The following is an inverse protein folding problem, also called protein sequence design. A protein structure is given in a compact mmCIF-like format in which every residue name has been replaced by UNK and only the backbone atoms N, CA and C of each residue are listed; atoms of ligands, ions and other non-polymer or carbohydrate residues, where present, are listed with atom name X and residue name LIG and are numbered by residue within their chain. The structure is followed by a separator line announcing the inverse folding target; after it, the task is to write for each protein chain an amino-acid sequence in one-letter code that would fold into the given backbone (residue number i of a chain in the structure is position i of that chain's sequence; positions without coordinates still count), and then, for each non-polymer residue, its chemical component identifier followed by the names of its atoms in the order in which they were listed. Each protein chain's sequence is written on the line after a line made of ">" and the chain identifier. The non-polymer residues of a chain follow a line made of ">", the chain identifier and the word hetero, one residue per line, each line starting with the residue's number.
data_IF_610732540215
#
_entry.id   IF_610732540215
#
_cell.length_a   1.000
_cell.length_b   1.000
_cell.length_c   1.000
_cell.angle_alpha   90.00
_cell.angle_beta   90.00
_cell.angle_gamma   90.00
#
_symmetry.space_group_name_H-M   'P 1'
#
loop_
_entity.id
_entity.type
_entity.pdbx_description
1 polymer ?
#
# COMPACT_ATOMS: atom_id res chain seq x y z
N UNK A 1 -10.66 0.39 20.34
CA UNK A 1 -10.69 1.17 18.88
C UNK A 1 -9.46 0.87 18.46
N UNK A 2 -9.62 0.24 16.97
CA UNK A 2 -8.32 0.35 16.40
C UNK A 2 -8.03 1.54 15.60
N UNK A 3 -6.50 2.17 15.64
CA UNK A 3 -5.32 3.21 15.15
C UNK A 3 -4.72 2.74 14.50
N UNK A 4 -3.67 3.88 13.91
CA UNK A 4 -2.57 3.59 12.93
C UNK A 4 -1.21 4.05 13.71
N UNK A 5 -0.44 3.27 13.54
CA UNK A 5 1.24 3.62 14.38
C UNK A 5 1.80 3.43 13.26
N UNK A 6 3.46 4.00 13.20
CA UNK A 6 4.68 4.09 12.96
C UNK A 6 4.83 2.86 14.06
N UNK A 7 5.77 1.46 13.29
CA UNK A 7 6.28 0.48 13.91
C UNK A 7 7.63 0.78 13.84
N UNK A 8 8.72 0.74 15.05
CA UNK A 8 9.58 0.42 14.64
C UNK A 8 11.02 -0.44 15.64
N UNK A 9 11.40 -1.68 15.34
CA UNK A 9 11.87 -2.35 16.52
C UNK A 9 12.41 -1.35 17.71
N UNK A 10 12.84 -2.21 18.48
CA UNK A 10 13.57 -2.19 20.13
C UNK A 10 14.95 -2.21 20.03
N UNK A 11 15.65 -1.62 19.33
CA UNK A 11 17.05 -1.81 19.59
C UNK A 11 18.11 -1.61 20.85
N UNK A 12 17.25 -1.64 22.07
CA UNK A 12 18.31 -1.11 23.43
C UNK A 12 18.50 -3.18 23.44
N UNK A 13 19.47 -2.75 24.36
CA UNK A 13 20.41 -4.07 24.66
C UNK A 13 20.38 -4.07 26.16
N UNK A 14 19.06 -5.11 26.22
CA UNK A 14 18.95 -5.50 27.76
C UNK A 14 17.98 -6.81 28.12
N UNK A 15 17.58 -7.56 29.49
CA UNK A 15 16.86 -9.02 29.28
C UNK A 15 15.51 -8.40 28.97
N UNK A 16 15.28 -9.48 28.01
CA UNK A 16 13.73 -9.70 27.93
C UNK A 16 12.63 -10.02 28.92
N UNK A 17 11.92 -9.67 29.19
CA UNK A 17 11.04 -8.93 28.31
C UNK A 17 11.09 -7.44 28.30
N UNK A 18 12.22 -6.68 29.20
CA UNK A 18 12.56 -5.17 29.61
C UNK A 18 12.67 -4.53 28.11
N UNK A 19 13.47 -4.99 27.20
CA UNK A 19 13.49 -5.03 25.70
C UNK A 19 13.47 -6.29 24.15
N UNK A 20 13.25 -5.50 23.58
CA UNK A 20 13.25 -6.87 22.33
C UNK A 20 11.91 -7.05 21.33
N UNK A 21 10.93 -5.92 22.22
CA UNK A 21 9.66 -5.70 21.46
C UNK A 21 9.84 -4.16 20.40
N UNK A 22 8.78 -3.22 20.85
CA UNK A 22 8.79 -2.40 19.48
C UNK A 22 8.07 -1.32 20.31
N UNK A 23 8.50 0.19 19.51
CA UNK A 23 8.14 1.45 19.77
C UNK A 23 6.98 1.58 18.45
N UNK A 24 5.56 2.14 19.18
CA UNK A 24 4.87 2.35 18.28
C UNK A 24 4.59 3.96 18.05
N UNK A 25 4.40 5.18 17.32
CA UNK A 25 4.10 5.93 17.05
C UNK A 25 2.75 6.32 16.53
N UNK A 26 2.07 6.93 17.01
CA UNK A 26 0.51 7.41 16.42
C UNK A 26 0.49 8.63 15.51
N UNK A 27 -0.11 8.15 14.16
CA UNK A 27 0.00 8.83 13.34
C UNK A 27 -0.85 10.40 13.35
N UNK A 28 -1.26 11.05 12.50
CA UNK A 28 -1.83 12.31 12.88
C UNK A 28 -2.23 12.81 13.97
N UNK A 29 -1.20 13.01 14.91
CA UNK A 29 -1.15 13.40 16.63
C UNK A 29 -1.99 14.94 16.29
N UNK A 30 -2.63 15.58 16.77
CA UNK A 30 -3.34 16.76 16.51
C UNK A 30 -2.01 17.57 17.15
N UNK A 31 -1.93 18.92 17.07
CA UNK A 31 -0.83 19.98 17.42
C UNK A 31 -1.53 20.36 18.68
N UNK A 32 -0.98 20.54 19.86
CA UNK A 32 -0.96 21.05 20.59
C UNK A 32 -1.66 19.32 21.72
N UNK A 33 -1.93 18.17 21.26
CA UNK A 33 -2.55 16.76 21.71
C UNK A 33 -1.34 17.40 23.23
N UNK A 34 -2.14 16.56 24.08
CA UNK A 34 -1.22 16.08 25.48
C UNK A 34 0.01 15.30 24.89
N UNK A 35 1.28 15.41 25.97
CA UNK A 35 2.59 14.92 25.50
C UNK A 35 2.91 13.35 25.43
N UNK A 36 1.95 13.27 26.13
CA UNK A 36 1.31 11.44 26.37
C UNK A 36 0.94 11.02 24.94
N UNK A 37 0.15 11.87 24.01
CA UNK A 37 0.09 11.08 22.97
C UNK A 37 1.45 11.62 21.35
N UNK A 38 2.30 12.50 22.06
CA UNK A 38 2.90 12.58 21.04
C UNK A 38 4.37 11.26 21.70
N UNK A 39 4.41 10.89 22.48
CA UNK A 39 5.34 9.86 22.93
C UNK A 39 5.24 9.03 22.34
N UNK A 40 6.13 7.58 21.98
CA UNK A 40 6.23 6.20 21.73
C UNK A 40 5.57 5.30 22.69
N UNK A 41 4.73 4.57 22.18
CA UNK A 41 4.08 3.33 22.97
C UNK A 41 5.14 2.37 23.10
N UNK A 42 5.38 1.60 23.86
CA UNK A 42 6.09 0.33 24.35
C UNK A 42 5.60 -0.82 24.26
N UNK A 43 5.75 -1.51 23.19
CA UNK A 43 5.25 -3.11 23.35
C UNK A 43 5.83 -4.12 23.58
N UNK A 44 5.30 -4.99 24.23
CA UNK A 44 6.34 -6.14 24.45
C UNK A 44 5.92 -7.41 23.18
N UNK A 45 4.87 -7.49 22.55
CA UNK A 45 4.77 -8.29 21.78
C UNK A 45 3.79 -7.71 20.50
N UNK A 46 3.74 -8.37 19.42
CA UNK A 46 2.56 -7.91 18.53
C UNK A 46 2.06 -9.30 18.06
N UNK A 47 0.40 -8.99 18.44
CA UNK A 47 -0.27 -10.37 18.41
C UNK A 47 -1.01 -10.24 16.91
N UNK A 48 -1.45 -11.75 16.16
CA UNK A 48 -1.49 -11.49 15.00
C UNK A 48 -2.43 -12.59 15.06
N UNK A 49 -4.05 -12.23 14.82
CA UNK A 49 -5.04 -12.80 14.50
C UNK A 49 -5.34 -13.48 13.12
N UNK A 50 -4.99 -12.63 12.36
CA UNK A 50 -5.98 -12.74 10.91
C UNK A 50 -4.27 -13.78 10.05
N UNK A 51 -4.63 -14.88 9.73
CA UNK A 51 -3.79 -15.11 9.02
C UNK A 51 -3.03 -15.12 7.84
N UNK A 52 -3.76 -13.76 7.32
CA UNK A 52 -3.56 -13.19 6.16
C UNK A 52 -1.91 -12.26 6.20
N UNK A 53 -1.89 -11.82 7.54
CA UNK A 53 -0.82 -10.91 8.13
C UNK A 53 0.21 -11.49 7.88
N UNK A 54 0.97 -11.33 7.12
CA UNK A 54 2.71 -11.55 7.53
C UNK A 54 3.57 -11.19 8.40
N UNK A 55 3.39 -11.43 9.47
CA UNK A 55 4.25 -10.57 10.64
C UNK A 55 5.81 -10.78 10.27
N UNK A 56 6.18 -11.77 9.82
CA UNK A 56 7.84 -11.66 9.64
C UNK A 56 8.29 -10.48 8.83
N UNK A 57 7.19 -9.72 7.70
CA UNK A 57 7.85 -8.25 7.41
C UNK A 57 8.09 -7.58 8.29
N UNK A 58 7.84 -7.67 9.80
CA UNK A 58 8.47 -6.12 10.62
C UNK A 58 9.92 -7.02 11.46
N UNK A 59 9.95 -8.61 11.42
CA UNK A 59 11.36 -9.03 11.63
C UNK A 59 12.20 -8.68 11.22
N UNK A 60 11.85 -9.20 9.65
CA UNK A 60 13.03 -9.42 8.79
C UNK A 60 13.45 -8.29 7.91
N UNK A 61 12.84 -7.05 8.39
CA UNK A 61 13.04 -5.54 7.77
C UNK A 61 13.20 -4.93 8.79
N UNK A 62 13.90 -5.78 10.12
CA UNK A 62 14.56 -4.74 10.85
C UNK A 62 15.74 -3.69 10.96
N UNK A 63 16.56 -3.67 9.64
CA UNK A 63 17.35 -3.03 9.46
C UNK A 63 17.32 -2.22 8.62
N UNK A 64 16.13 -2.44 7.40
CA UNK A 64 15.24 -1.73 6.82
C UNK A 64 14.75 -0.40 7.38
N UNK A 65 14.02 -1.04 8.48
CA UNK A 65 13.18 0.14 9.45
C UNK A 65 14.19 1.05 10.30
N UNK A 66 15.35 0.76 10.75
CA UNK A 66 16.14 1.18 11.30
C UNK A 66 16.81 2.63 10.33
N UNK A 67 16.74 1.88 9.07
CA UNK A 67 17.41 3.04 8.14
C UNK A 67 16.65 4.35 7.63
N UNK A 68 15.11 3.78 7.32
CA UNK A 68 14.12 3.76 6.79
C UNK A 68 13.08 4.46 7.92
N UNK A 69 13.15 4.96 9.12
CA UNK A 69 12.17 5.08 9.92
C UNK A 69 10.69 6.13 9.39
N UNK A 70 9.67 5.46 9.60
CA UNK A 70 8.23 5.44 9.09
C UNK A 70 8.28 4.64 7.20
N UNK A 71 8.81 3.72 7.25
CA UNK A 71 8.67 3.24 6.19
C UNK A 71 7.49 2.11 6.37
N UNK A 72 6.80 1.90 7.40
CA UNK A 72 6.11 0.58 8.05
C UNK A 72 5.06 1.40 9.09
N UNK A 73 3.96 1.30 8.89
CA UNK A 73 2.44 1.86 9.26
C UNK A 73 2.32 0.54 10.31
N UNK A 74 1.69 0.20 11.21
CA UNK A 74 1.10 -1.17 11.31
C UNK A 74 -0.85 -0.10 12.36
N UNK A 75 -1.61 -1.21 11.50
CA UNK A 75 -2.98 -0.91 12.56
C UNK A 75 -3.44 -1.76 13.58
N UNK A 76 -3.95 -1.49 14.44
CA UNK A 76 -4.40 -2.74 15.57
C UNK A 76 -5.24 -2.26 17.05
N UNK A 77 -5.26 -3.12 17.56
CA UNK A 77 -5.54 -2.36 18.94
C UNK A 77 -4.14 -2.81 20.06
N UNK A 78 -4.30 -1.63 21.28
CA UNK A 78 -3.25 -2.14 22.15
C UNK A 78 -3.84 -2.46 23.30
N UNK A 79 -3.73 -3.42 23.88
CA UNK A 79 -4.17 -4.07 25.14
C UNK A 79 -3.40 -4.60 26.21
N UNK A 80 -3.37 -4.81 27.24
CA UNK A 80 -2.52 -5.23 28.70
C UNK A 80 -2.24 -6.74 27.81
N UNK A 81 -0.72 -6.97 28.28
CA UNK A 81 0.32 -8.30 28.05
C UNK A 81 -0.84 -8.86 28.70
N UNK A 82 -0.99 -10.37 28.41
CA UNK A 82 -1.15 -11.40 29.03
C UNK A 82 -0.98 -12.08 30.32
N UNK A 83 0.62 -12.05 30.35
CA UNK A 83 1.43 -12.50 31.25
C UNK A 83 1.45 -11.50 32.50
N UNK A 84 1.50 -10.62 32.30
CA UNK A 84 1.61 -9.84 33.86
C UNK A 84 1.33 -8.78 34.06
N UNK A 85 0.11 -8.16 32.41
CA UNK A 85 -0.33 -6.88 32.89
C UNK A 85 0.75 -5.26 32.61
N UNK A 86 1.57 -6.02 33.34
CA UNK A 86 2.77 -4.26 33.21
C UNK A 86 3.08 -3.87 31.74
N UNK A 87 2.93 -4.90 30.80
CA UNK A 87 3.18 -4.51 29.72
C UNK A 87 2.07 -4.37 28.35
N UNK A 88 1.93 -4.16 27.18
CA UNK A 88 1.06 -3.94 26.45
C UNK A 88 1.30 -5.09 24.85
N UNK A 89 0.89 -5.09 24.54
CA UNK A 89 0.75 -6.03 23.11
C UNK A 89 0.06 -5.39 22.23
N UNK A 90 0.10 -5.38 21.34
CA UNK A 90 -0.62 -5.14 19.68
C UNK A 90 -0.99 -6.18 18.53
N UNK A 91 -2.37 -6.15 18.66
CA UNK A 91 -3.21 -6.87 18.20
C UNK A 91 -3.48 -6.21 16.77
N UNK A 92 -2.69 -7.07 15.76
CA UNK A 92 -2.34 -6.09 14.44
C UNK A 92 -3.72 -6.38 13.48
N UNK A 93 -3.46 -5.71 12.80
CA UNK A 93 -5.17 -6.08 12.34
C UNK A 93 -4.49 -5.78 10.71
N UNK A 94 -3.59 -5.21 9.85
CA UNK A 94 -3.14 -4.50 8.56
C UNK A 94 -1.54 -3.86 9.35
N UNK A 95 -0.87 -4.09 7.96
CA UNK A 95 0.50 -3.75 8.03
C UNK A 95 0.63 -3.05 6.17
N UNK A 96 1.08 -1.56 6.62
CA UNK A 96 1.38 -0.73 5.32
C UNK A 96 2.38 -0.60 5.57
N UNK A 97 3.34 -1.05 3.80
CA UNK A 97 4.60 -0.79 3.72
C UNK A 97 4.47 0.84 2.68
N UNK A 98 5.16 0.99 3.28
CA UNK A 98 5.63 2.75 2.21
C UNK A 98 6.28 1.84 0.75
N UNK A 99 5.55 2.61 -0.73
CA UNK A 99 6.11 2.07 -1.64
C UNK A 99 6.94 3.02 -2.03
N UNK A 100 8.15 3.04 -2.59
CA UNK A 100 9.44 3.20 -3.03
C UNK A 100 8.98 4.78 -4.65
N UNK A 101 9.57 5.27 -4.15
CA UNK A 101 9.88 6.31 -5.43
C UNK A 101 11.15 6.58 -6.28
N UNK A 102 11.78 6.31 -7.32
CA UNK A 102 12.66 6.32 -7.69
C UNK A 102 13.50 7.46 -7.20
N UNK A 103 14.77 7.46 -7.25
CA UNK A 103 15.30 8.92 -6.40
C UNK A 103 15.02 10.23 -7.60
N UNK A 104 14.93 9.76 -9.13
CA UNK A 104 14.82 10.65 -9.81
C UNK A 104 13.29 12.07 -9.72
N UNK A 105 12.65 10.91 -9.12
CA UNK A 105 11.11 11.50 -8.63
C UNK A 105 11.38 12.16 -7.79
N UNK A 106 12.10 12.70 -7.15
CA UNK A 106 12.31 13.53 -5.73
C UNK A 106 13.29 14.76 -5.84
N UNK A 107 13.44 14.86 -7.32
CA UNK A 107 14.47 16.11 -7.60
C UNK A 107 13.29 17.41 -7.98
N UNK A 108 12.10 17.45 -8.22
CA UNK A 108 11.34 18.48 -8.76
C UNK A 108 11.15 19.30 -7.47
N UNK A 109 11.00 20.80 -8.26
CA UNK A 109 10.69 21.85 -7.25
C UNK A 109 10.08 21.97 -6.05
N UNK A 110 10.83 21.88 -4.92
CA UNK A 110 10.20 21.70 -3.72
C UNK A 110 9.60 23.23 -3.14
N UNK A 111 7.92 23.05 -3.40
CA UNK A 111 7.66 24.40 -2.73
C UNK A 111 8.29 24.71 -1.86
N UNK A 112 8.44 26.27 -1.54
CA UNK A 112 9.51 27.77 -0.72
C UNK A 112 8.14 27.32 0.76
N UNK A 113 6.84 26.82 0.75
CA UNK A 113 6.33 26.14 2.05
C UNK A 113 5.49 25.38 1.63
N UNK A 114 5.46 24.15 2.61
CA UNK A 114 4.48 22.78 2.09
C UNK A 114 4.41 22.81 3.63
N UNK A 115 2.53 22.96 3.56
CA UNK A 115 2.03 22.79 4.72
C UNK A 115 2.12 21.17 5.52
N UNK A 116 1.71 21.59 6.47
CA UNK A 116 2.28 19.54 7.42
C UNK A 116 1.11 18.79 6.55
N UNK A 117 1.71 17.66 6.57
CA UNK A 117 1.55 16.35 5.99
C UNK A 117 0.60 15.82 6.95
N UNK A 118 -0.18 15.21 6.20
CA UNK A 118 -1.51 14.13 7.21
C UNK A 118 -1.33 12.84 6.14
N UNK A 119 -1.51 12.11 7.04
CA UNK A 119 -2.64 10.42 6.42
C UNK A 119 -4.32 10.43 6.51
N UNK A 120 -4.30 10.00 5.02
CA UNK A 120 -5.20 10.01 4.70
C UNK A 120 -5.68 8.59 4.12
N UNK A 121 -6.77 7.94 4.39
CA UNK A 121 -7.93 6.75 3.21
C UNK A 121 -8.28 7.95 2.09
N UNK A 122 -8.47 7.55 0.80
CA UNK A 122 -9.09 7.85 0.42
C UNK A 122 -10.30 7.22 -0.51
N UNK A 123 -11.75 7.96 -0.84
CA UNK A 123 -12.59 7.34 -1.35
C UNK A 123 -13.17 7.86 -2.45
N UNK A 124 -13.96 7.14 -3.56
CA UNK A 124 -14.79 8.19 -3.89
C UNK A 124 -15.78 8.64 -3.53
N UNK A 125 -16.31 10.08 -3.99
CA UNK A 125 -17.40 10.56 -3.74
C UNK A 125 -18.72 9.97 -3.58
N UNK A 126 -19.58 9.95 -2.93
CA UNK A 126 -20.54 9.19 -3.00
C UNK A 126 -21.64 10.23 -3.64
N UNK A 127 -21.52 11.32 -4.10
CA UNK A 127 -22.20 12.15 -4.35
C UNK A 127 -22.11 12.51 -6.24
N UNK A 128 -23.51 12.49 -6.24
CA UNK A 128 -23.92 12.23 -7.87
C UNK A 128 -24.09 13.65 -8.38
N UNK A 129 -22.96 14.73 -8.89
CA UNK A 129 -23.22 15.97 -9.09
C UNK A 129 -23.46 15.74 -10.70
N UNK A 130 -25.07 16.67 -11.23
CA UNK A 130 -25.18 17.14 -12.10
C UNK A 130 -23.82 17.78 -13.03
N UNK A 131 -24.04 17.43 -14.39
CA UNK A 131 -23.04 18.19 -15.69
C UNK A 131 -23.17 19.77 -15.33
N UNK A 132 -23.78 20.27 -14.88
CA UNK A 132 -24.10 21.91 -14.99
C UNK A 132 -23.21 22.50 -13.17
N UNK A 133 -22.82 21.45 -12.12
CA UNK A 133 -21.75 21.94 -11.11
C UNK A 133 -20.63 21.96 -11.74
N UNK A 134 -20.01 22.76 -12.11
CA UNK A 134 -18.16 22.96 -12.39
C UNK A 134 -16.98 22.63 -11.07
N UNK A 135 -17.80 22.34 -9.87
CA UNK A 135 -16.91 21.94 -8.74
C UNK A 135 -17.59 21.04 -7.82
N UNK A 136 -17.69 19.71 -8.76
CA UNK A 136 -18.14 18.75 -8.03
C UNK A 136 -16.60 17.34 -7.20
N UNK A 137 -16.79 17.53 -6.20
CA UNK A 137 -16.30 16.58 -5.44
C UNK A 137 -16.12 15.65 -5.81
N UNK A 138 -14.90 14.62 -6.72
CA UNK A 138 -14.76 13.51 -6.83
C UNK A 138 -14.06 12.79 -6.18
N UNK A 139 -13.50 12.91 -5.06
CA UNK A 139 -13.19 11.89 -3.99
C UNK A 139 -13.49 12.54 -1.94
N UNK A 140 -13.47 11.89 -1.72
CA UNK A 140 -13.28 11.95 -0.40
C UNK A 140 -12.24 11.47 0.49
N UNK A 141 -11.71 12.16 1.02
CA UNK A 141 -10.61 11.99 2.42
C UNK A 141 -10.91 11.81 3.81
N UNK A 142 -10.72 10.52 4.32
CA UNK A 142 -10.78 10.62 5.48
C UNK A 142 -9.41 10.56 6.49
N UNK A 143 -8.97 11.69 7.03
CA UNK A 143 -7.60 11.87 7.63
C UNK A 143 -7.59 10.76 8.66
N UNK A 144 -6.63 9.44 9.06
CA UNK A 144 -6.34 8.46 9.47
C UNK A 144 -6.33 8.89 11.37
N UNK A 145 -6.48 7.95 11.93
CA UNK A 145 -6.69 8.03 13.57
C UNK A 145 -7.87 9.15 14.27
N UNK A 146 -8.62 10.22 13.06
CA UNK A 146 -9.21 10.94 13.25
C UNK A 146 -11.07 10.36 12.81
N UNK A 147 -12.06 11.44 13.22
CA UNK A 147 -12.94 11.31 12.48
C UNK A 147 -13.40 12.64 11.49
N UNK A 148 -12.43 13.01 11.35
CA UNK A 148 -11.83 14.35 10.05
C UNK A 148 -12.58 13.68 8.39
N UNK A 149 -13.50 14.14 7.95
CA UNK A 149 -14.12 13.56 6.65
C UNK A 149 -13.87 15.38 5.64
N UNK A 150 -13.26 15.31 4.35
CA UNK A 150 -13.42 16.31 3.66
C UNK A 150 -13.63 15.79 2.51
N UNK A 151 -14.20 16.56 1.53
CA UNK A 151 -14.52 16.56 -0.02
C UNK A 151 -13.85 17.29 -0.82
N UNK A 152 -12.88 16.68 -1.49
CA UNK A 152 -11.72 17.30 -2.51
C UNK A 152 -12.67 17.52 -4.04
N UNK A 153 -11.36 17.67 -4.82
CA UNK A 153 -11.65 18.27 -6.14
C UNK A 153 -11.01 17.10 -6.94
N UNK A 154 -10.00 16.43 -6.60
CA UNK A 154 -8.71 15.48 -7.33
C UNK A 154 -7.39 15.37 -6.26
N UNK A 155 -6.98 14.65 -6.81
CA UNK A 155 -5.39 14.50 -6.04
C UNK A 155 -4.45 14.18 -7.17
N UNK A 156 -3.25 14.70 -6.81
CA UNK A 156 -2.26 14.20 -7.43
C UNK A 156 -1.02 13.17 -6.60
N UNK A 157 -0.92 12.08 -7.32
CA UNK A 157 0.50 11.74 -7.37
C UNK A 157 1.81 11.43 -7.96
N UNK A 158 3.07 11.04 -7.38
CA UNK A 158 4.07 10.28 -8.30
C UNK A 158 4.23 9.39 -8.78
N UNK A 159 3.75 8.55 -8.34
CA UNK A 159 3.98 6.84 -8.77
C UNK A 159 3.51 6.51 -10.25
N UNK A 160 2.50 6.89 -10.43
CA UNK A 160 1.84 7.01 -11.93
C UNK A 160 3.24 7.58 -13.53
N UNK A 161 3.44 8.23 -12.85
CA UNK A 161 4.52 8.88 -13.99
C UNK A 161 5.99 8.68 -13.48
N UNK A 162 6.62 7.80 -12.39
CA UNK A 162 7.66 7.86 -11.66
C UNK A 162 8.00 6.30 -11.74
N UNK A 163 6.87 5.69 -11.67
CA UNK A 163 7.18 4.29 -11.92
C UNK A 163 6.41 3.03 -13.20
N UNK A 164 7.95 3.07 -13.77
CA UNK A 164 7.53 2.52 -15.60
C UNK A 164 6.73 1.16 -14.78
N UNK A 165 5.63 0.82 -15.93
CA UNK A 165 4.96 -0.23 -16.03
C UNK A 165 4.22 -0.81 -14.70
N UNK A 166 4.17 0.35 -13.76
CA UNK A 166 3.32 0.05 -12.73
C UNK A 166 1.93 0.40 -13.29
N UNK A 167 1.16 -0.92 -12.53
CA UNK A 167 -0.14 -1.52 -12.73
C UNK A 167 -1.60 -0.44 -12.66
N UNK A 168 -1.49 0.97 -12.84
CA UNK A 168 -2.44 1.83 -12.83
C UNK A 168 -3.79 2.03 -12.63
N UNK A 169 -4.50 0.44 -13.04
CA UNK A 169 -5.73 -0.38 -12.58
C UNK A 169 -6.11 -0.74 -11.03
N UNK A 170 -4.89 -1.02 -10.22
CA UNK A 170 -4.72 -1.74 -9.32
C UNK A 170 -4.50 -0.53 -8.79
N UNK A 171 -3.33 0.38 -9.06
CA UNK A 171 -3.04 1.83 -7.93
C UNK A 171 -3.83 2.36 -7.46
N UNK A 172 -4.83 2.87 -8.79
CA UNK A 172 -6.05 3.54 -8.18
C UNK A 172 -6.79 2.53 -7.93
N UNK A 173 -7.45 1.50 -7.89
CA UNK A 173 -8.41 0.92 -7.04
C UNK A 173 -7.95 0.57 -5.61
N UNK A 174 -6.82 0.44 -4.77
CA UNK A 174 -6.10 0.69 -3.63
C UNK A 174 -5.99 2.11 -3.19
N UNK A 175 -6.11 3.12 -3.98
CA UNK A 175 -5.82 4.33 -3.55
C UNK A 175 -7.38 4.61 -3.33
N UNK A 176 -8.21 4.58 -4.33
CA UNK A 176 -9.99 4.80 -4.24
C UNK A 176 -10.78 3.64 -3.60
N UNK A 177 -10.18 2.76 -2.77
CA UNK A 177 -10.89 1.76 -2.22
C UNK A 177 -12.17 2.13 -1.85
N UNK A 178 -13.40 1.80 -1.57
CA UNK A 178 -14.76 1.96 -1.15
C UNK A 178 -14.66 0.57 -0.03
N UNK A 179 -13.78 -0.26 -0.20
CA UNK A 179 -13.76 -1.23 0.70
C UNK A 179 -12.51 -1.36 1.62
N UNK A 180 -12.75 -0.79 2.60
CA UNK A 180 -11.05 -0.54 3.75
C UNK A 180 -10.71 -2.01 3.68
N UNK A 181 -10.96 -3.03 3.49
CA UNK A 181 -9.82 -4.03 3.83
C UNK A 181 -8.89 -4.10 2.73
N UNK A 182 -9.01 -3.05 1.26
CA UNK A 182 -7.92 -3.11 0.56
C UNK A 182 -7.30 -2.12 0.48
N UNK A 183 -7.19 -0.60 1.13
CA UNK A 183 -7.52 0.75 0.98
C UNK A 183 -5.73 0.59 1.09
N UNK A 184 -5.12 1.54 0.38
CA UNK A 184 -4.02 2.16 1.03
C UNK A 184 -4.04 3.61 1.42
N UNK A 185 -2.89 3.98 2.19
CA UNK A 185 -2.59 5.08 3.06
C UNK A 185 -2.14 5.87 2.36
N UNK A 186 -2.54 7.20 2.07
CA UNK A 186 -1.77 8.09 1.08
C UNK A 186 -1.23 9.42 2.45
N UNK A 187 -0.17 9.51 2.30
CA UNK A 187 0.53 11.16 2.59
C UNK A 187 0.60 12.08 2.23
N UNK A 188 0.04 13.27 2.35
CA UNK A 188 0.37 14.37 1.64
C UNK A 188 -0.61 15.85 2.34
N UNK A 189 -0.52 16.36 1.79
CA UNK A 189 -1.63 17.61 1.93
C UNK A 189 -2.03 18.30 1.49
N UNK A 190 -3.27 19.13 1.50
CA UNK A 190 -3.75 19.42 0.77
C UNK A 190 -4.13 21.22 0.75
N UNK A 191 -4.35 21.53 -0.97
CA UNK A 191 -3.55 22.92 -1.63
C UNK A 191 -4.98 23.15 -2.37
N UNK A 192 -6.05 24.34 -2.17
CA UNK A 192 -6.80 24.65 -3.36
C UNK A 192 -7.78 23.14 -3.58
N UNK A 193 -8.38 22.82 -2.52
CA UNK A 193 -8.78 20.98 -2.77
C UNK A 193 -8.33 20.48 -3.58
N UNK A 194 -6.88 20.10 -3.73
CA UNK A 194 -6.11 19.01 -3.83
C UNK A 194 -5.74 18.28 -3.21
N UNK A 195 -5.50 17.13 -3.13
CA UNK A 195 -4.65 16.57 -2.54
C UNK A 195 -3.41 16.35 -2.81
N UNK A 196 -2.16 16.74 -2.76
CA UNK A 196 -0.74 16.36 -2.85
C UNK A 196 -0.16 14.99 -2.51
N UNK A 197 -0.25 14.45 -3.21
CA UNK A 197 0.30 12.90 -2.37
C UNK A 197 1.68 12.68 -2.37
N UNK A 198 2.30 13.04 -1.61
CA UNK A 198 4.24 12.62 -1.45
C UNK A 198 4.52 11.45 -0.84
N UNK A 199 3.59 10.60 -0.70
CA UNK A 199 4.24 9.18 -0.37
C UNK A 199 2.90 8.38 -0.11
N UNK A 200 2.56 6.93 -0.88
CA UNK A 200 1.37 5.87 -0.83
C UNK A 200 2.36 4.86 -0.01
N UNK A 201 1.07 3.86 1.28
CA UNK A 201 1.53 3.01 2.08
C UNK A 201 0.41 2.15 1.40
N UNK A 202 0.82 0.67 0.69
CA UNK A 202 0.06 -0.35 0.62
C UNK A 202 -0.15 -1.07 1.56
N UNK A 203 -1.27 -1.78 1.51
CA UNK A 203 -1.65 -2.93 2.40
C UNK A 203 -0.90 -4.51 2.12
N UNK A 204 0.20 -4.70 2.60
CA UNK A 204 0.61 -5.96 2.47
C UNK A 204 0.00 -7.18 2.42
N UNK A 205 -1.35 -7.13 2.87
CA UNK A 205 -2.25 -8.06 3.02
C UNK A 205 -2.77 -8.09 1.21
N UNK A 206 -2.09 -7.45 0.29
CA UNK A 206 -3.35 -7.04 -1.21
C UNK A 206 -2.43 -8.49 -1.91
N UNK A 207 -3.14 -9.00 -2.78
CA UNK A 207 -4.68 -9.48 -2.71
C UNK A 207 -5.28 -10.43 -1.19
N UNK A 208 -5.72 -9.79 -0.34
CA UNK A 208 -6.21 -10.55 0.57
C UNK A 208 -6.86 -12.47 0.33
N UNK A 209 -7.60 -11.93 -0.91
CA UNK A 209 -8.04 -13.18 -1.44
C UNK A 209 -7.05 -13.77 -2.65
N UNK A 210 -6.46 -15.16 -2.25
CA UNK A 210 -5.36 -15.98 -3.70
C UNK A 210 -5.79 -15.91 -4.71
N UNK A 211 -5.06 -15.79 -5.46
CA UNK A 211 -5.86 -15.65 -7.43
C UNK A 211 -5.96 -16.83 -7.43
N UNK A 212 -7.38 -17.26 -8.24
CA UNK A 212 -7.93 -18.40 -8.43
C UNK A 212 -7.14 -19.19 -10.00
N UNK A 213 -6.62 -20.68 -9.43
CA UNK A 213 -6.23 -21.24 -10.18
C UNK A 213 -6.54 -21.29 -11.56
N UNK A 214 -5.93 -20.85 -12.94
CA UNK A 214 -5.81 -21.09 -14.03
C UNK A 214 -6.53 -21.93 -15.19
N UNK A 215 -7.55 -22.57 -14.70
CA UNK A 215 -8.11 -23.98 -15.14
C UNK A 215 -8.05 -23.52 -16.38
N UNK A 216 -8.33 -22.52 -17.11
CA UNK A 216 -8.88 -22.01 -18.72
C UNK A 216 -7.52 -22.06 -20.13
N UNK A 217 -6.61 -21.79 -19.08
CA UNK A 217 -5.44 -21.94 -19.89
C UNK A 217 -5.41 -23.81 -20.37
N UNK A 218 -5.81 -24.29 -19.89
CA UNK A 218 -5.86 -25.85 -20.31
C UNK A 218 -6.77 -25.89 -21.89
N UNK A 219 -7.68 -25.07 -22.24
CA UNK A 219 -8.27 -24.85 -23.57
C UNK A 219 -7.69 -24.44 -24.70
N UNK A 220 -5.98 -23.97 -24.37
CA UNK A 220 -5.11 -23.51 -25.69
C UNK A 220 -5.08 -24.44 -26.61
N UNK A 221 -4.78 -25.05 -27.87
CA UNK A 221 -4.63 -26.02 -28.55
C UNK A 221 -3.19 -25.79 -28.91
N UNK A 222 -2.37 -26.32 -27.95
CA UNK A 222 -0.88 -26.47 -27.94
C UNK A 222 -0.18 -27.20 -29.02
N UNK A 223 -0.91 -27.76 -30.15
CA UNK A 223 -0.40 -29.14 -30.85
C UNK A 223 -0.51 -28.22 -32.55
N UNK A 224 -1.13 -27.00 -32.24
CA UNK A 224 -1.22 -25.74 -33.56
C UNK A 224 -0.23 -24.18 -32.73
N UNK A 225 0.16 -24.71 -31.51
CA UNK A 225 1.39 -23.58 -31.31
C UNK A 225 0.35 -22.71 -30.95
N UNK A 226 -0.72 -22.65 -30.09
CA UNK A 226 -1.52 -21.63 -29.78
C UNK A 226 -1.05 -21.07 -28.09
N UNK A 227 -1.33 -20.29 -27.41
CA UNK A 227 -0.92 -20.06 -26.00
C UNK A 227 -2.24 -19.04 -25.37
N UNK A 228 -2.50 -19.42 -23.99
CA UNK A 228 -3.25 -18.54 -23.51
C UNK A 228 -2.77 -16.98 -23.28
N UNK A 229 -3.45 -16.19 -23.38
CA UNK A 229 -3.14 -14.80 -22.84
C UNK A 229 -4.43 -14.50 -21.77
N UNK A 230 -3.48 -13.61 -21.32
CA UNK A 230 -4.09 -12.76 -20.23
C UNK A 230 -4.35 -11.38 -19.84
N UNK A 231 -5.16 -10.71 -18.99
CA UNK A 231 -5.60 -9.15 -18.61
C UNK A 231 -4.98 -9.55 -17.12
N UNK A 232 -5.00 -8.60 -16.34
CA UNK A 232 -4.84 -8.27 -15.10
C UNK A 232 -6.29 -7.42 -14.60
N UNK A 233 -6.53 -8.20 -13.34
CA UNK A 233 -8.02 -7.38 -12.72
C UNK A 233 -7.31 -6.30 -11.84
N UNK A 234 -7.96 -5.79 -11.04
CA UNK A 234 -7.80 -4.77 -9.88
C UNK A 234 -7.22 -5.52 -8.85
N UNK A 235 -7.10 -6.26 -8.42
CA UNK A 235 -6.24 -7.50 -7.28
C UNK A 235 -4.96 -8.04 -7.87
N UNK A 236 -4.52 -7.75 -9.09
CA UNK A 236 -3.17 -8.53 -9.61
C UNK A 236 -3.76 -9.61 -10.04
N UNK A 237 -4.58 -10.31 -10.32
CA UNK A 237 -4.86 -11.52 -9.93
C UNK A 237 -4.82 -11.55 -12.03
N UNK A 238 -4.16 -12.42 -12.49
CA UNK A 238 -4.35 -12.87 -13.83
C UNK A 238 -5.72 -13.51 -14.47
N UNK A 239 -6.34 -12.93 -15.35
CA UNK A 239 -7.82 -13.44 -15.57
C UNK A 239 -7.49 -13.68 -17.25
N UNK A 240 -8.05 -15.49 -17.62
CA UNK A 240 -7.54 -15.63 -18.93
C UNK A 240 -8.49 -14.84 -19.67
N UNK A 241 -7.58 -14.51 -20.89
CA UNK A 241 -8.53 -13.54 -21.80
C UNK A 241 -9.10 -14.69 -23.10
N UNK A 242 -7.94 -15.18 -23.61
CA UNK A 242 -8.31 -15.71 -25.00
C UNK A 242 -7.16 -16.93 -25.56
N UNK A 243 -7.42 -17.91 -26.21
CA UNK A 243 -5.84 -18.28 -26.59
C UNK A 243 -5.63 -17.56 -28.22
N UNK A 244 -4.50 -17.78 -28.22
CA UNK A 244 -4.07 -16.76 -29.65
C UNK A 244 -2.97 -17.42 -30.15
N UNK A 245 -2.50 -17.40 -31.24
CA UNK A 245 -1.10 -18.03 -32.18
C UNK A 245 0.09 -17.34 -31.64
N UNK A 246 1.27 -18.27 -31.29
CA UNK A 246 2.15 -17.89 -31.20
C UNK A 246 2.71 -16.47 -32.04
N UNK A 247 3.45 -15.70 -31.88
CA UNK A 247 3.98 -14.59 -32.85
C UNK A 247 5.43 -13.97 -32.24
N UNK A 248 6.42 -13.65 -32.84
CA UNK A 248 7.18 -12.80 -32.91
C UNK A 248 7.13 -11.68 -31.79
N UNK A 249 8.00 -11.74 -30.73
CA UNK A 249 7.59 -10.97 -30.02
C UNK A 249 9.18 -9.95 -29.25
N UNK A 250 8.79 -8.68 -29.58
CA UNK A 250 9.83 -7.83 -28.87
C UNK A 250 11.14 -8.44 -27.82
N UNK A 251 12.23 -8.58 -28.08
CA UNK A 251 13.03 -8.74 -26.83
C UNK A 251 13.39 -8.34 -25.88
N UNK A 252 13.44 -7.02 -25.67
CA UNK A 252 13.49 -6.10 -24.64
C UNK A 252 13.06 -6.56 -23.37
N UNK A 253 13.65 -6.80 -21.95
CA UNK A 253 13.06 -7.05 -21.05
C UNK A 253 12.92 -5.93 -20.12
N UNK A 254 12.45 -4.93 -19.87
CA UNK A 254 12.60 -4.12 -18.88
C UNK A 254 13.02 -4.30 -17.69
N UNK A 255 13.77 -3.48 -17.03
CA UNK A 255 13.98 -3.31 -15.36
C UNK A 255 13.35 -2.96 -14.61
N UNK A 256 12.58 -2.98 -13.43
CA UNK A 256 11.79 -1.97 -12.51
C UNK A 256 12.79 -1.68 -11.63
N UNK A 257 12.38 -0.37 -11.17
CA UNK A 257 12.94 0.63 -9.97
C UNK A 257 13.20 -0.26 -8.80
N UNK A 258 14.28 0.38 -7.60
CA UNK A 258 14.01 -0.44 -6.82
C UNK A 258 13.04 -0.41 -5.81
N UNK A 259 12.31 -1.38 -4.87
CA UNK A 259 11.11 -1.67 -4.33
C UNK A 259 10.27 -2.28 -5.39
N UNK A 260 10.31 -2.73 -6.50
CA UNK A 260 9.71 -3.25 -7.19
C UNK A 260 10.45 -4.42 -8.48
N UNK A 261 9.23 -5.66 -7.96
CA UNK A 261 9.86 -6.59 -9.04
C UNK A 261 8.93 -6.88 -10.37
N UNK A 262 9.73 -7.12 -11.55
CA UNK A 262 9.23 -7.61 -12.76
C UNK A 262 8.58 -8.53 -12.61
N UNK A 263 7.04 -8.42 -12.96
CA UNK A 263 5.77 -9.29 -13.21
C UNK A 263 5.73 -9.48 -15.08
N UNK A 264 5.37 -10.87 -14.96
CA UNK A 264 4.90 -10.15 -16.60
C UNK A 264 3.88 -11.74 -16.82
N UNK A 265 3.08 -11.51 -17.81
CA UNK A 265 2.20 -12.53 -18.48
C UNK A 265 1.69 -12.32 -20.18
N UNK A 266 1.69 -13.49 -20.67
CA UNK A 266 0.89 -13.39 -21.73
C UNK A 266 0.37 -12.78 -22.82
N UNK A 267 0.01 -11.68 -23.13
CA UNK A 267 -0.92 -10.76 -23.72
C UNK A 267 -1.03 -10.32 -25.28
N UNK A 268 -2.26 -10.06 -25.74
CA UNK A 268 -2.14 -9.52 -27.18
C UNK A 268 -2.75 -10.59 -27.90
N UNK A 269 -2.77 -10.10 -28.92
CA UNK A 269 -2.46 -10.86 -30.18
C UNK A 269 -1.63 -12.67 -30.52
N UNK A 270 -0.37 -12.30 -30.28
CA UNK A 270 0.54 -12.94 -30.48
C UNK A 270 1.26 -13.51 -29.25
N UNK A 271 0.34 -13.48 -27.92
CA UNK A 271 1.04 -14.21 -26.99
C UNK A 271 2.27 -13.05 -26.42
N UNK A 272 2.71 -12.37 -26.52
CA UNK A 272 3.76 -11.22 -26.33
C UNK A 272 3.97 -10.90 -24.93
N UNK A 273 4.71 -11.16 -24.06
CA UNK A 273 4.97 -10.63 -22.34
C UNK A 273 4.71 -9.58 -22.57
N UNK A 274 3.63 -9.12 -21.69
CA UNK A 274 3.07 -7.58 -20.67
C UNK A 274 3.93 -7.35 -19.55
N UNK A 275 4.47 -6.57 -19.67
CA UNK A 275 5.52 -6.55 -17.99
C UNK A 275 5.11 -5.30 -16.94
N UNK A 276 4.48 -5.60 -15.93
CA UNK A 276 4.58 -4.90 -15.00
C UNK A 276 5.73 -4.82 -13.37
N UNK A 277 5.86 -3.72 -12.89
CA UNK A 277 6.22 -3.50 -11.69
C UNK A 277 5.92 -3.39 -10.79
N UNK A 278 5.60 -4.39 -9.91
CA UNK A 278 4.57 -4.45 -8.83
C UNK A 278 5.74 -4.17 -7.60
N UNK A 279 5.09 -3.68 -6.72
CA UNK A 279 5.59 -3.27 -5.30
C UNK A 279 6.32 -4.96 -4.60
N UNK A 280 7.60 -4.84 -4.07
CA UNK A 280 7.96 -6.44 -3.78
C UNK A 280 7.69 -6.99 -2.08
N UNK A 281 7.03 -6.05 -1.55
CA UNK A 281 6.60 -5.75 -0.30
C UNK A 281 5.35 -6.72 -0.27
N UNK A 282 4.42 -6.93 -1.83
CA UNK A 282 3.61 -7.38 -1.79
C UNK A 282 3.67 -9.13 -2.19
N UNK A 283 2.80 -9.65 -1.62
CA UNK A 283 2.82 -11.30 -1.96
C UNK A 283 2.35 -11.78 -3.53
N UNK A 284 3.28 -12.71 -4.03
CA UNK A 284 2.57 -12.84 -5.29
C UNK A 284 1.52 -12.74 -5.62
N UNK A 285 0.95 -12.30 -6.91
CA UNK A 285 -0.29 -12.81 -7.12
C UNK A 285 -0.54 -14.44 -7.62
#
# INVERSE_FOLDING_TARGET
>A
KKQLYFIRPDVRKCSSPHCGGYFLKKINVQEGAPVSELEEIYISEVMVSDPLINSTLLTDQKQYQIDHPNSIIVSGEIAPDHHDGQYHCLHLTDIYHKLQLPIEANKGPRPLVVPLESYYFLKPSPLVCNHLASNCPSVVILKANTQETKFISSYSEPYTKSVPFLDQKWFTSRLLSQDPTYNALAKGYILKDKLIISSVFSNTADPRTPCAKMVDATKCNIAIGQVPTFNRDQDRCPVFNKCVQRGPCHLGIPSCPEGYRLFSLPSGSKGCPKYYCDADVLPNP
#
